data_IF_697774096814
#
_entry.id   IF_697774096814
#
_cell.length_a   1.000
_cell.length_b   1.000
_cell.length_c   1.000
_cell.angle_alpha   90.00
_cell.angle_beta   90.00
_cell.angle_gamma   90.00
#
_symmetry.space_group_name_H-M   'P 1'
#
loop_
_entity.id
_entity.type
_entity.pdbx_description
1 polymer ?
#
# COMPACT_ATOMS: atom_id res chain seq x y z
N UNK A 1 -22.06 -26.44 -30.68
CA UNK A 1 -20.60 -27.01 -29.89
C UNK A 1 -19.79 -25.60 -29.87
N UNK A 2 -19.98 -25.11 -28.89
CA UNK A 2 -18.83 -24.27 -28.29
C UNK A 2 -18.75 -24.16 -27.10
N UNK A 3 -18.00 -25.60 -26.52
CA UNK A 3 -17.68 -24.69 -24.72
C UNK A 3 -16.40 -23.83 -24.60
N UNK A 4 -17.18 -22.99 -24.39
CA UNK A 4 -16.53 -21.66 -23.74
C UNK A 4 -15.95 -22.34 -22.20
N UNK A 5 -15.33 -23.06 -22.15
CA UNK A 5 -14.38 -23.38 -21.07
C UNK A 5 -14.18 -21.81 -20.30
N UNK A 6 -15.38 -21.39 -19.46
CA UNK A 6 -14.53 -20.51 -18.53
C UNK A 6 -13.21 -20.92 -17.94
N UNK A 7 -12.52 -20.56 -18.46
CA UNK A 7 -10.98 -20.41 -17.07
C UNK A 7 -11.54 -19.42 -15.97
N UNK A 8 -12.03 -20.52 -15.25
CA UNK A 8 -11.97 -19.93 -14.06
C UNK A 8 -11.18 -19.25 -13.53
N UNK A 9 -11.00 -18.14 -13.99
CA UNK A 9 -9.62 -16.85 -13.12
C UNK A 9 -9.78 -17.01 -11.82
N UNK A 10 -8.60 -17.89 -11.29
CA UNK A 10 -8.25 -17.73 -10.03
C UNK A 10 -7.66 -16.38 -10.16
N UNK A 11 -9.04 -15.42 -9.83
CA UNK A 11 -8.36 -13.60 -9.43
C UNK A 11 -7.52 -14.02 -8.25
N UNK A 12 -6.11 -14.58 -8.49
CA UNK A 12 -4.92 -14.41 -7.19
C UNK A 12 -5.34 -12.93 -6.77
N UNK A 13 -6.10 -13.13 -5.46
CA UNK A 13 -6.02 -11.86 -4.73
C UNK A 13 -4.66 -11.48 -4.26
N UNK A 14 -4.17 -11.02 -5.21
CA UNK A 14 -3.02 -10.04 -4.71
C UNK A 14 -3.37 -8.92 -3.47
N UNK A 15 -2.52 -9.51 -2.52
CA UNK A 15 -2.50 -8.38 -1.24
C UNK A 15 -1.80 -7.20 -1.53
N UNK A 16 -2.49 -5.70 -1.91
CA UNK A 16 -2.32 -4.67 -1.70
C UNK A 16 -2.31 -4.15 -2.77
N UNK A 17 -3.22 -4.34 -4.46
CA UNK A 17 -3.51 -4.19 -5.49
C UNK A 17 -3.81 -2.55 -5.60
N UNK A 18 -4.97 -2.33 -4.93
CA UNK A 18 -5.03 -0.89 -4.38
C UNK A 18 -3.93 -0.01 -4.66
N UNK A 19 -3.18 0.07 -3.31
CA UNK A 19 -1.68 0.53 -3.13
C UNK A 19 -0.84 0.78 -4.35
N UNK A 20 -0.74 -0.86 -4.81
CA UNK A 20 0.08 -0.68 -6.06
C UNK A 20 -0.01 0.24 -7.42
N UNK A 21 -1.23 0.11 -7.56
CA UNK A 21 -1.85 1.06 -8.81
C UNK A 21 -1.49 2.32 -8.24
N UNK A 22 -1.76 3.18 -7.26
CA UNK A 22 -1.24 4.13 -6.97
C UNK A 22 0.23 4.25 -6.50
N UNK A 23 0.75 3.59 -6.34
CA UNK A 23 2.00 3.72 -6.16
C UNK A 23 3.07 4.19 -7.86
N UNK A 24 2.64 3.02 -8.17
CA UNK A 24 3.31 2.72 -9.95
C UNK A 24 2.38 4.00 -10.95
N UNK A 25 1.20 4.81 -10.58
CA UNK A 25 1.08 5.75 -11.13
C UNK A 25 1.63 6.82 -10.43
N UNK A 26 1.57 7.00 -9.51
CA UNK A 26 2.56 8.01 -8.76
C UNK A 26 4.02 8.23 -8.95
N UNK A 27 4.69 7.21 -9.16
CA UNK A 27 6.28 6.68 -9.70
C UNK A 27 6.13 7.50 -11.24
N UNK A 28 5.35 7.26 -12.25
CA UNK A 28 5.38 7.97 -13.43
C UNK A 28 5.12 9.54 -13.52
N UNK A 29 4.93 9.92 -12.53
CA UNK A 29 4.59 11.25 -12.00
C UNK A 29 5.48 12.25 -11.75
N UNK A 30 5.93 11.17 -10.53
CA UNK A 30 7.20 11.93 -10.00
C UNK A 30 8.60 12.38 -10.44
N UNK A 31 8.58 13.89 -10.16
CA UNK A 31 9.91 14.59 -10.47
C UNK A 31 11.25 14.58 -10.00
N UNK A 32 10.63 14.31 -8.55
CA UNK A 32 11.98 14.44 -7.82
C UNK A 32 12.67 12.83 -7.38
N UNK A 33 13.75 12.42 -7.30
CA UNK A 33 14.09 11.05 -7.31
C UNK A 33 14.32 11.26 -5.35
N UNK A 34 13.99 12.17 -4.48
CA UNK A 34 13.71 11.35 -3.12
C UNK A 34 12.78 10.63 -3.37
N UNK A 35 11.39 11.49 -3.69
CA UNK A 35 9.95 10.62 -3.90
C UNK A 35 9.78 9.49 -4.75
N UNK A 36 10.62 9.63 -6.01
CA UNK A 36 11.03 8.26 -6.51
C UNK A 36 11.32 6.99 -5.69
N UNK A 37 12.90 7.42 -5.00
CA UNK A 37 13.70 6.17 -3.94
C UNK A 37 12.55 5.34 -2.92
N UNK A 38 11.44 6.65 -2.61
CA UNK A 38 10.12 6.32 -1.41
C UNK A 38 9.17 5.50 -1.72
N UNK A 39 8.98 6.34 -2.89
CA UNK A 39 8.11 4.66 -3.67
C UNK A 39 8.82 3.64 -3.99
N UNK A 40 9.89 3.61 -4.26
CA UNK A 40 10.53 1.89 -4.85
C UNK A 40 10.60 1.53 -3.39
N UNK A 41 11.02 2.52 -2.15
CA UNK A 41 11.04 1.54 -0.98
C UNK A 41 10.21 0.84 -0.36
N UNK A 42 8.58 1.23 -0.65
CA UNK A 42 7.22 0.98 -0.24
C UNK A 42 6.86 0.17 -1.32
N UNK A 43 7.32 -0.23 -2.80
CA UNK A 43 6.59 -1.70 -3.85
C UNK A 43 7.84 -2.65 -2.83
N UNK A 44 8.73 -2.05 -2.50
CA UNK A 44 9.84 -3.33 -2.05
C UNK A 44 9.39 -3.75 -0.50
N UNK A 45 8.95 -3.33 0.18
CA UNK A 45 7.89 -3.34 1.01
C UNK A 45 6.83 -4.44 0.91
N UNK A 46 6.27 -4.16 0.21
CA UNK A 46 4.47 -4.80 -0.18
C UNK A 46 5.14 -5.86 -0.42
N UNK A 47 5.97 -6.08 -1.81
CA UNK A 47 6.88 -7.48 -2.07
C UNK A 47 7.13 -8.06 -0.89
N UNK A 48 7.57 -7.96 -0.02
CA UNK A 48 8.12 -8.80 0.92
C UNK A 48 6.91 -9.01 1.86
N UNK A 49 5.97 -7.97 2.21
CA UNK A 49 4.54 -8.48 2.88
C UNK A 49 3.60 -9.37 2.06
N UNK A 50 3.82 -10.01 0.97
CA UNK A 50 3.00 -10.86 -0.05
C UNK A 50 4.11 -12.05 -0.24
N UNK A 51 5.25 -11.96 0.01
CA UNK A 51 5.86 -13.10 -0.01
C UNK A 51 6.37 -13.64 1.65
N UNK A 52 6.04 -12.54 2.61
CA UNK A 52 5.45 -13.38 4.09
C UNK A 52 4.11 -13.70 4.07
N UNK A 53 3.34 -13.45 3.44
CA UNK A 53 2.12 -13.98 3.77
C UNK A 53 1.77 -15.37 2.73
N UNK A 54 2.53 -15.58 1.54
CA UNK A 54 2.54 -16.96 1.00
C UNK A 54 3.77 -18.28 1.43
N UNK A 55 4.63 -17.59 2.07
CA UNK A 55 6.11 -18.54 2.62
C UNK A 55 6.63 -18.38 4.05
N UNK A 56 6.42 -17.70 4.51
CA UNK A 56 6.77 -17.02 5.91
C UNK A 56 6.27 -16.39 6.86
N UNK A 57 4.83 -16.67 7.49
CA UNK A 57 3.83 -16.24 8.03
C UNK A 57 4.27 -16.04 9.08
N UNK A 58 5.43 -16.58 9.53
CA UNK A 58 6.13 -16.03 11.10
C UNK A 58 6.83 -14.51 11.47
N UNK A 59 7.74 -14.29 9.37
CA UNK A 59 7.81 -12.94 9.44
C UNK A 59 6.86 -12.13 9.53
N UNK A 60 5.83 -12.24 8.55
CA UNK A 60 4.46 -11.19 8.29
C UNK A 60 4.85 -9.72 9.39
N UNK A 61 4.30 -10.16 10.43
CA UNK A 61 4.45 -8.97 11.70
C UNK A 61 5.54 -7.72 11.69
N UNK A 62 6.34 -8.58 11.28
CA UNK A 62 8.47 -7.64 11.15
C UNK A 62 7.74 -6.80 9.74
N UNK A 63 7.39 -7.60 8.49
CA UNK A 63 7.26 -6.97 7.79
C UNK A 63 6.14 -6.20 7.32
N UNK A 64 5.01 -6.27 7.85
CA UNK A 64 4.16 -4.92 7.92
C UNK A 64 4.53 -3.46 9.17
N UNK A 65 5.37 -4.12 9.96
CA UNK A 65 6.12 -2.69 10.59
C UNK A 65 7.06 -2.32 9.43
N UNK A 66 7.95 -3.06 9.08
CA UNK A 66 8.69 -2.51 7.35
C UNK A 66 7.97 -1.54 6.53
N UNK A 67 6.65 -2.08 6.52
CA UNK A 67 5.75 -1.36 5.17
C UNK A 67 5.35 -0.08 5.89
N UNK A 68 4.47 -0.41 7.13
CA UNK A 68 4.16 0.94 7.53
C UNK A 68 5.36 2.01 8.17
N UNK A 69 6.39 2.19 8.57
CA UNK A 69 7.83 2.77 7.94
C UNK A 69 8.12 3.48 7.04
N UNK A 70 7.92 2.64 6.02
CA UNK A 70 7.95 3.04 4.37
C UNK A 70 6.93 4.09 3.61
N UNK A 71 5.78 3.57 4.57
CA UNK A 71 4.49 4.77 4.27
C UNK A 71 4.87 5.97 4.97
N UNK A 72 5.15 5.83 6.22
CA UNK A 72 5.25 6.82 6.87
C UNK A 72 6.48 7.60 6.59
N UNK A 73 7.61 7.14 6.20
CA UNK A 73 8.90 8.10 4.87
C UNK A 73 8.46 8.44 4.08
N UNK A 74 7.47 8.02 3.28
CA UNK A 74 6.96 7.88 1.85
C UNK A 74 5.89 9.35 2.04
N UNK A 75 4.90 9.39 2.94
CA UNK A 75 4.04 10.73 3.26
C UNK A 75 4.54 12.00 3.62
N UNK A 76 5.67 11.49 4.87
CA UNK A 76 5.97 12.47 5.65
C UNK A 76 5.56 13.07 7.04
N UNK A 77 6.11 12.54 8.25
CA UNK A 77 5.81 12.70 9.23
C UNK A 77 4.79 13.99 9.85
N UNK A 78 5.47 14.88 9.39
CA UNK A 78 5.23 16.76 9.38
C UNK A 78 3.85 16.37 8.30
N UNK A 79 3.48 15.78 7.65
CA UNK A 79 2.00 16.09 6.96
C UNK A 79 1.36 15.29 7.44
N UNK A 80 1.81 14.17 8.12
CA UNK A 80 0.56 13.04 9.00
C UNK A 80 -0.24 13.56 10.14
N UNK A 81 1.07 14.62 11.04
CA UNK A 81 0.50 15.22 12.25
C UNK A 81 -0.30 16.30 11.43
N UNK A 82 -0.19 17.09 10.39
CA UNK A 82 -0.96 18.22 10.08
C UNK A 82 -2.46 18.24 9.46
N UNK A 83 -2.25 16.76 9.16
CA UNK A 83 -3.32 16.23 8.69
C UNK A 83 -3.90 14.52 9.91
N UNK A 84 -3.99 14.51 11.16
CA UNK A 84 -3.96 14.24 11.86
C UNK A 84 -5.53 13.57 11.90
N UNK A 85 -6.20 14.57 11.70
CA UNK A 85 -8.17 14.41 11.29
C UNK A 85 -8.33 14.05 10.02
N UNK A 86 -7.59 13.59 9.71
CA UNK A 86 -8.29 13.09 7.83
C UNK A 86 -8.28 11.26 8.14
N UNK A 87 -9.87 11.22 7.95
CA UNK A 87 -10.25 9.77 8.32
C UNK A 87 -9.23 8.85 7.46
N UNK A 88 -8.44 8.72 6.51
CA UNK A 88 -7.32 8.24 5.78
C UNK A 88 -6.25 7.91 6.77
N UNK A 89 -5.82 9.13 7.33
CA UNK A 89 -4.47 9.28 8.67
C UNK A 89 -5.07 8.80 9.33
N UNK A 90 -5.98 8.75 10.47
CA UNK A 90 -7.08 8.06 11.54
C UNK A 90 -7.05 6.44 11.44
N UNK A 91 -7.12 5.77 10.24
CA UNK A 91 -6.98 4.99 9.61
C UNK A 91 -5.87 3.91 10.13
N UNK A 92 -4.61 4.48 9.69
CA UNK A 92 -3.64 4.14 9.60
C UNK A 92 -2.51 4.21 10.49
N UNK A 93 -2.90 4.73 11.30
CA UNK A 93 -2.33 4.90 12.90
C UNK A 93 -3.38 4.25 13.50
N UNK A 94 -3.99 3.71 13.45
CA UNK A 94 -5.24 3.04 14.22
C UNK A 94 -4.92 1.38 14.04
N UNK A 95 -3.83 1.39 13.12
CA UNK A 95 -3.64 0.06 12.62
C UNK A 95 -2.38 -0.62 13.30
N UNK A 96 -2.75 -1.73 13.42
CA UNK A 96 -1.55 -2.71 15.08
C UNK A 96 -1.31 -4.06 14.13
N UNK A 97 -1.23 -3.75 13.07
CA UNK A 97 -0.17 -5.31 12.10
C UNK A 97 -1.46 -6.54 12.04
N UNK A 98 -2.50 -6.39 12.91
CA UNK A 98 -3.73 -7.78 13.08
C UNK A 98 -4.48 -7.75 11.95
N UNK A 99 -4.70 -6.56 11.05
CA UNK A 99 -5.95 -6.89 9.97
C UNK A 99 -5.73 -7.06 9.20
N UNK A 100 -6.39 -7.98 7.96
CA UNK A 100 -6.63 -8.59 6.95
C UNK A 100 -6.13 -8.05 6.18
N UNK A 101 -4.94 -8.65 5.15
CA UNK A 101 -4.16 -7.85 4.43
C UNK A 101 -5.21 -7.01 2.95
N UNK A 102 -6.64 -6.78 3.11
CA UNK A 102 -7.29 -6.43 2.18
C UNK A 102 -7.64 -4.73 3.01
N UNK A 103 -7.91 -4.85 4.40
CA UNK A 103 -7.96 -3.71 5.11
C UNK A 103 -6.79 -2.51 4.99
N UNK A 104 -5.52 -3.52 5.17
CA UNK A 104 -4.62 -2.75 5.06
C UNK A 104 -4.40 -2.36 3.86
N UNK A 105 -4.46 -2.99 2.74
CA UNK A 105 -4.62 -2.34 1.85
C UNK A 105 -5.24 -1.40 1.39
N UNK A 106 -6.79 -1.26 1.52
CA UNK A 106 -7.58 0.36 1.71
C UNK A 106 -6.93 1.29 1.95
N UNK A 107 -6.57 0.84 3.46
CA UNK A 107 -5.92 1.70 4.57
C UNK A 107 -4.27 2.66 3.81
N UNK A 108 -3.75 2.11 3.17
CA UNK A 108 -2.71 2.78 2.72
C UNK A 108 -3.25 3.24 1.47
N UNK A 109 -3.86 2.67 0.39
CA UNK A 109 -4.41 2.93 -0.84
C UNK A 109 -5.10 4.37 -0.38
N UNK A 110 -6.25 4.69 0.59
CA UNK A 110 -6.78 6.00 1.05
C UNK A 110 -5.84 7.04 1.62
N UNK A 111 -4.46 6.30 2.02
CA UNK A 111 -3.49 7.50 2.85
C UNK A 111 -2.59 8.03 1.24
N UNK A 112 -2.00 7.41 0.36
CA UNK A 112 -1.25 7.55 -0.92
C UNK A 112 -2.17 8.48 -1.16
N UNK A 113 -3.67 8.14 -1.68
CA UNK A 113 -4.89 8.65 -2.35
C UNK A 113 -4.70 10.18 -1.50
N UNK A 114 -4.79 10.73 -0.70
CA UNK A 114 -4.70 11.73 0.16
C UNK A 114 -3.71 12.51 -0.14
N UNK A 115 -2.71 11.70 -0.25
CA UNK A 115 -1.21 12.64 -0.04
C UNK A 115 -0.50 13.09 -1.45
N UNK A 116 -1.13 12.12 -2.55
CA UNK A 116 -0.35 12.42 -3.42
C UNK A 116 -1.48 12.81 -4.98
N UNK A 117 -2.44 11.97 -5.15
CA UNK A 117 -3.86 12.35 -5.69
C UNK A 117 -4.56 13.13 -5.78
N UNK A 118 -4.71 13.89 -4.49
CA UNK A 118 -5.85 14.33 -4.25
C UNK A 118 -5.32 16.17 -4.03
N UNK A 119 -5.45 16.64 -5.27
CA UNK A 119 -4.96 18.14 -5.58
C UNK A 119 -6.08 18.45 -6.97
N UNK A 120 -6.98 17.36 -7.46
CA UNK A 120 -8.36 17.36 -8.13
C UNK A 120 -9.67 17.37 -7.42
N UNK A 121 -9.53 19.31 -7.28
CA UNK A 121 -10.73 19.56 -6.70
C UNK A 121 -10.83 20.69 -7.06
#
# INVERSE_FOLDING_TARGET
MLTQVEASATRTTHPFRKTRAIVEHTLCEAKDDTTHLRLLSLLHALAACETALAHEPENLRRRLGELRAAAVDLVGRTWLAANADHPGVRAFDRFDGTALPRRLDETLANLLWARFVRLAA
#
